data_IF_648711878981
#
_entry.id   IF_648711878981
#
_cell.length_a   1.000
_cell.length_b   1.000
_cell.length_c   1.000
_cell.angle_alpha   90.00
_cell.angle_beta   90.00
_cell.angle_gamma   90.00
#
_symmetry.space_group_name_H-M   'P 1'
#
loop_
_entity.id
_entity.type
_entity.pdbx_description
1 polymer ?
#
# COMPACT_ATOMS: atom_id res chain seq x y z
N UNK A 1 6.32 15.38 33.49
CA UNK A 1 7.75 14.86 32.44
C UNK A 1 7.89 13.36 32.54
N UNK A 2 7.27 12.86 31.31
CA UNK A 2 7.17 11.57 31.33
C UNK A 2 8.67 11.57 30.32
N UNK A 3 9.56 10.46 30.54
CA UNK A 3 10.78 10.40 30.12
C UNK A 3 10.42 9.82 28.78
N UNK A 4 10.88 10.41 27.36
CA UNK A 4 10.82 9.74 26.24
C UNK A 4 12.23 8.84 26.80
N UNK A 5 12.13 7.57 26.53
CA UNK A 5 13.29 6.76 25.85
C UNK A 5 13.85 6.73 24.76
N UNK A 6 14.60 7.14 24.76
CA UNK A 6 15.82 7.27 23.76
C UNK A 6 16.46 5.92 23.36
N UNK A 7 15.54 4.53 22.31
CA UNK A 7 15.30 4.11 22.12
C UNK A 7 16.64 3.81 21.58
N UNK A 8 18.35 4.03 21.81
CA UNK A 8 19.00 3.76 21.01
C UNK A 8 19.01 2.40 20.20
N UNK A 9 18.40 2.27 18.73
CA UNK A 9 18.53 0.88 18.35
C UNK A 9 20.07 0.38 18.25
N UNK A 10 20.45 -0.48 18.95
CA UNK A 10 21.49 -1.08 18.97
C UNK A 10 21.55 -1.45 17.26
N UNK A 11 22.38 -1.35 16.61
CA UNK A 11 22.67 -1.88 15.14
C UNK A 11 23.37 -3.53 15.26
N UNK A 12 22.47 -4.52 15.34
CA UNK A 12 22.90 -5.97 15.20
C UNK A 12 24.07 -6.46 14.18
N UNK A 13 24.41 -7.93 15.13
CA UNK A 13 25.67 -7.75 14.35
C UNK A 13 25.45 -8.43 12.90
N UNK A 14 26.39 -8.46 12.07
CA UNK A 14 26.67 -8.89 10.90
C UNK A 14 26.86 -10.29 10.35
N UNK A 15 25.94 -10.79 10.04
CA UNK A 15 26.48 -12.52 9.79
C UNK A 15 27.48 -12.36 8.41
N UNK A 16 26.31 -12.03 7.45
CA UNK A 16 26.62 -12.29 6.05
C UNK A 16 26.20 -13.21 5.42
N UNK A 17 25.17 -13.87 6.20
CA UNK A 17 24.37 -15.01 5.71
C UNK A 17 22.83 -15.12 5.03
N UNK A 18 22.51 -14.34 5.60
CA UNK A 18 21.11 -13.61 4.47
C UNK A 18 20.08 -14.28 5.47
N UNK A 19 20.74 -14.84 6.76
CA UNK A 19 19.35 -15.09 7.97
C UNK A 19 18.79 -13.85 8.84
N UNK A 20 17.61 -14.04 9.05
CA UNK A 20 17.06 -13.03 9.94
C UNK A 20 16.48 -11.83 9.83
N UNK A 21 16.57 -12.53 7.63
CA UNK A 21 15.61 -11.40 6.74
C UNK A 21 17.02 -10.00 6.86
N UNK A 22 18.42 -10.33 7.37
CA UNK A 22 19.44 -9.34 7.30
C UNK A 22 19.01 -8.58 5.82
N UNK A 23 19.38 -7.92 5.40
CA UNK A 23 19.71 -6.97 4.33
C UNK A 23 20.85 -6.25 4.53
N UNK A 24 21.94 -6.71 3.51
CA UNK A 24 23.47 -5.83 4.01
C UNK A 24 23.62 -4.49 3.19
N UNK A 25 22.35 -4.25 2.18
CA UNK A 25 22.84 -2.96 2.10
C UNK A 25 21.81 -1.75 2.82
N UNK A 26 20.76 -2.56 3.57
CA UNK A 26 20.26 -2.02 4.82
C UNK A 26 21.30 -1.57 6.21
N UNK A 27 21.77 -2.74 6.58
CA UNK A 27 22.50 -2.93 7.70
C UNK A 27 23.84 -1.73 7.66
N UNK A 28 25.16 -2.08 6.40
CA UNK A 28 25.54 -1.12 6.09
C UNK A 28 25.25 0.67 6.29
N UNK A 29 23.86 0.46 5.34
CA UNK A 29 23.55 1.83 5.62
C UNK A 29 23.85 2.74 7.44
N UNK A 30 23.04 1.45 8.28
CA UNK A 30 22.78 1.71 9.42
C UNK A 30 24.02 2.13 10.23
N UNK A 31 25.11 1.13 10.18
CA UNK A 31 26.13 0.89 10.18
C UNK A 31 26.98 2.27 10.20
N UNK A 32 27.62 3.07 8.56
CA UNK A 32 27.20 4.27 8.42
C UNK A 32 27.11 5.33 9.14
N UNK A 33 26.08 5.43 9.50
CA UNK A 33 24.95 6.43 10.00
C UNK A 33 25.12 6.53 11.38
N UNK A 34 25.37 5.30 12.54
CA UNK A 34 25.77 4.89 13.42
C UNK A 34 27.05 4.96 13.71
N UNK A 35 28.33 5.37 13.05
CA UNK A 35 29.30 5.38 12.83
C UNK A 35 29.98 7.28 12.25
N UNK A 36 29.28 8.10 12.28
CA UNK A 36 29.04 9.14 11.60
C UNK A 36 30.27 10.14 11.48
N UNK A 37 30.44 9.82 13.54
CA UNK A 37 31.12 10.72 13.89
C UNK A 37 32.03 10.31 13.98
N UNK A 38 32.88 9.16 13.78
CA UNK A 38 33.94 8.34 14.47
C UNK A 38 34.96 9.05 13.13
N UNK A 39 36.25 8.83 13.08
CA UNK A 39 37.58 8.95 12.00
C UNK A 39 37.38 7.03 11.18
N UNK A 40 37.92 7.68 10.23
CA UNK A 40 38.28 6.16 9.18
C UNK A 40 38.68 5.11 9.65
N UNK A 41 40.14 5.13 10.51
CA UNK A 41 40.60 3.84 11.34
C UNK A 41 39.29 3.30 12.89
N UNK A 42 38.99 4.34 13.47
CA UNK A 42 37.70 4.29 14.27
C UNK A 42 36.58 3.33 13.78
N UNK A 43 36.27 3.43 12.58
CA UNK A 43 35.26 3.13 12.04
C UNK A 43 35.36 1.76 11.12
N UNK A 44 36.86 1.74 10.82
CA UNK A 44 37.45 -0.21 10.62
C UNK A 44 37.22 -0.90 11.39
N UNK A 45 38.06 -0.09 12.83
CA UNK A 45 37.97 -1.53 13.99
C UNK A 45 36.64 -1.64 14.67
N UNK A 46 35.39 -0.42 14.30
CA UNK A 46 34.24 -1.03 14.64
C UNK A 46 33.16 -1.51 13.85
N UNK A 47 33.81 -1.72 12.70
CA UNK A 47 33.22 -2.51 11.80
C UNK A 47 32.82 -3.73 11.84
N UNK A 48 34.80 -4.37 12.59
CA UNK A 48 35.20 -5.71 12.53
C UNK A 48 34.44 -6.31 13.89
N UNK A 49 34.13 -5.41 14.47
CA UNK A 49 33.32 -5.25 16.31
C UNK A 49 31.90 -5.47 15.69
N UNK A 50 31.54 -5.52 14.67
CA UNK A 50 30.47 -5.43 14.76
C UNK A 50 29.35 -6.71 13.93
N UNK A 51 30.78 -7.47 13.36
CA UNK A 51 30.83 -8.94 12.68
C UNK A 51 30.02 -9.82 13.55
N UNK A 52 29.70 -10.78 13.36
CA UNK A 52 28.96 -11.72 14.07
C UNK A 52 30.27 -12.97 14.20
N UNK A 53 31.19 -13.24 15.21
CA UNK A 53 31.91 -13.99 15.66
C UNK A 53 31.90 -15.47 15.40
N UNK A 54 32.90 -16.09 14.68
CA UNK A 54 33.12 -17.28 14.15
C UNK A 54 31.93 -17.18 12.85
N UNK A 55 31.64 -15.99 12.34
CA UNK A 55 30.90 -16.03 11.37
C UNK A 55 30.97 -15.86 9.94
N UNK A 56 30.47 -15.99 8.52
CA UNK A 56 30.64 -15.74 7.47
C UNK A 56 31.57 -14.15 7.02
N UNK A 57 30.99 -13.16 7.55
CA UNK A 57 31.25 -12.14 7.59
C UNK A 57 32.65 -12.04 8.19
N UNK A 58 32.31 -12.40 9.18
CA UNK A 58 34.18 -12.36 10.30
C UNK A 58 35.18 -13.16 9.39
N UNK A 59 34.94 -14.28 8.96
CA UNK A 59 35.94 -15.14 8.29
C UNK A 59 36.46 -14.19 7.01
N UNK A 60 35.46 -13.80 6.38
CA UNK A 60 35.76 -13.34 5.18
C UNK A 60 36.29 -11.61 5.49
N UNK A 61 35.97 -10.88 6.42
CA UNK A 61 36.81 -9.71 6.93
C UNK A 61 38.44 -10.05 7.20
N UNK A 62 38.36 -10.81 7.82
CA UNK A 62 40.00 -11.71 7.98
C UNK A 62 40.88 -11.98 7.20
N UNK A 63 39.98 -12.63 5.76
CA UNK A 63 40.51 -12.79 4.93
C UNK A 63 40.93 -11.26 3.48
N UNK A 64 40.57 -10.43 4.10
CA UNK A 64 40.49 -8.71 3.23
C UNK A 64 42.30 -8.58 3.12
N UNK A 65 42.90 -8.17 1.83
CA UNK A 65 43.86 -7.49 2.32
C UNK A 65 44.32 -6.56 2.86
N UNK A 66 45.22 -5.73 2.76
CA UNK A 66 45.37 -4.22 4.03
C UNK A 66 45.14 -3.31 3.28
N UNK A 67 45.68 -3.42 2.10
CA UNK A 67 44.69 -2.56 1.24
C UNK A 67 43.44 -2.01 1.29
N UNK A 68 42.39 -3.06 0.86
CA UNK A 68 41.04 -3.57 1.26
C UNK A 68 40.47 -2.75 2.37
N UNK A 69 41.14 -3.16 3.53
CA UNK A 69 41.05 -2.78 5.01
C UNK A 69 41.19 -1.25 5.11
N UNK A 70 41.92 -0.34 4.53
CA UNK A 70 42.56 0.93 4.50
C UNK A 70 41.69 2.18 5.20
N UNK A 71 40.89 2.14 4.38
CA UNK A 71 39.16 2.86 5.14
C UNK A 71 38.11 2.14 4.47
N UNK A 72 36.77 2.79 5.55
CA UNK A 72 35.15 2.93 5.40
C UNK A 72 35.00 2.45 3.87
N UNK A 73 35.63 3.48 2.88
CA UNK A 73 35.51 3.47 1.95
C UNK A 73 35.97 1.42 0.80
N UNK A 74 36.71 1.35 1.00
CA UNK A 74 37.67 0.78 1.02
C UNK A 74 36.84 -1.13 1.33
N UNK A 75 36.56 -1.04 2.60
CA UNK A 75 35.71 -1.84 3.40
C UNK A 75 34.52 -2.09 2.44
N UNK A 76 33.61 -0.67 2.37
CA UNK A 76 32.29 -0.96 1.33
C UNK A 76 32.98 -1.30 -0.24
N UNK A 77 33.63 -1.03 -0.66
CA UNK A 77 34.02 -2.00 -2.35
C UNK A 77 34.26 -3.03 -2.12
N UNK A 78 34.89 -4.06 -0.93
CA UNK A 78 35.14 -5.14 -1.34
C UNK A 78 33.69 -5.83 -0.25
N UNK A 79 32.87 -5.01 0.45
CA UNK A 79 31.73 -5.41 1.06
C UNK A 79 30.46 -5.92 -0.06
N UNK A 80 29.87 -4.71 -1.48
CA UNK A 80 29.13 -4.72 -2.17
C UNK A 80 29.77 -5.57 -3.00
N UNK A 81 30.96 -5.97 -3.55
CA UNK A 81 31.59 -7.14 -4.09
C UNK A 81 31.45 -8.55 -3.68
N UNK A 82 31.25 -8.61 -2.30
CA UNK A 82 30.90 -10.27 -1.55
C UNK A 82 29.72 -10.16 -1.66
N UNK A 83 28.59 -9.09 -0.82
CA UNK A 83 27.40 -8.99 -0.55
C UNK A 83 26.56 -7.89 -1.38
N UNK A 84 26.26 -8.31 -2.92
CA UNK A 84 25.80 -7.52 -4.24
C UNK A 84 24.53 -6.76 -3.68
N UNK A 85 24.31 -6.09 -3.85
CA UNK A 85 22.50 -5.46 -3.64
C UNK A 85 21.52 -6.40 -4.69
N UNK A 86 21.13 -7.20 -3.87
CA UNK A 86 20.29 -7.91 -4.56
C UNK A 86 18.89 -6.89 -5.53
N UNK A 87 19.14 -6.52 -6.91
CA UNK A 87 18.20 -5.61 -7.53
C UNK A 87 16.86 -5.88 -7.76
N UNK A 88 16.10 -5.47 -6.90
CA UNK A 88 15.01 -5.76 -7.42
C UNK A 88 14.44 -6.19 -8.67
N UNK A 89 14.04 -7.04 -8.83
CA UNK A 89 13.65 -7.68 -10.23
C UNK A 89 12.55 -6.59 -10.86
N UNK A 90 13.22 -6.33 -11.85
CA UNK A 90 12.78 -5.66 -12.33
C UNK A 90 11.07 -5.86 -13.46
N UNK A 91 10.05 -5.40 -12.68
CA UNK A 91 9.11 -5.67 -13.09
C UNK A 91 8.58 -5.89 -14.29
N UNK A 92 8.31 -6.99 -15.45
CA UNK A 92 7.62 -7.00 -16.44
C UNK A 92 6.74 -5.94 -16.63
N UNK A 93 6.52 -5.83 -18.31
CA UNK A 93 5.30 -4.66 -18.48
C UNK A 93 3.98 -5.41 -18.02
N UNK A 94 3.71 -6.68 -18.31
CA UNK A 94 2.36 -7.69 -17.49
C UNK A 94 2.51 -7.64 -15.92
N UNK A 95 3.28 -7.74 -15.29
CA UNK A 95 3.41 -8.27 -14.05
C UNK A 95 3.01 -6.80 -13.33
N UNK A 96 3.73 -5.02 -14.11
CA UNK A 96 3.16 -4.13 -13.63
C UNK A 96 2.17 -3.40 -13.61
N UNK A 97 1.37 -3.98 -14.97
CA UNK A 97 -0.27 -4.25 -15.36
C UNK A 97 -0.68 -4.98 -14.49
N UNK A 98 -0.94 -6.08 -13.54
CA UNK A 98 -1.38 -6.91 -13.07
C UNK A 98 -1.12 -5.71 -11.60
N UNK A 99 -0.08 -5.62 -11.20
CA UNK A 99 -0.25 -5.17 -9.53
C UNK A 99 -0.80 -3.58 -9.50
N UNK A 100 -1.20 -2.91 -10.79
CA UNK A 100 -2.21 -1.98 -10.78
C UNK A 100 -3.57 -2.14 -10.69
N UNK A 101 -3.71 -3.48 -11.71
CA UNK A 101 -5.12 -4.09 -11.27
C UNK A 101 -5.27 -4.65 -10.21
N UNK A 102 -4.61 -5.01 -9.15
CA UNK A 102 -5.10 -5.65 -8.05
C UNK A 102 -5.34 -4.52 -6.80
N UNK A 103 -5.42 -3.14 -7.32
CA UNK A 103 -5.35 -1.92 -6.37
C UNK A 103 -6.80 -1.59 -6.58
N UNK A 104 -7.53 -2.25 -5.85
CA UNK A 104 -9.05 -2.36 -5.77
C UNK A 104 -9.52 -1.34 -5.10
N UNK A 105 -10.43 -0.29 -5.76
CA UNK A 105 -11.06 0.54 -4.94
C UNK A 105 -12.78 -0.15 -4.69
N UNK A 106 -12.79 -0.08 -3.26
CA UNK A 106 -14.05 -0.61 -2.72
C UNK A 106 -15.20 0.69 -3.08
N UNK A 107 -16.48 0.06 -3.88
CA UNK A 107 -17.54 0.73 -3.66
C UNK A 107 -17.55 1.71 -2.55
N UNK A 108 -17.66 0.57 -1.46
CA UNK A 108 -18.41 1.13 0.18
C UNK A 108 -17.68 2.07 0.68
N UNK A 109 -16.31 2.20 -0.07
CA UNK A 109 -15.29 3.72 0.57
C UNK A 109 -15.05 4.31 0.04
N UNK A 110 -15.79 4.74 -0.97
CA UNK A 110 -16.07 6.26 -2.44
C UNK A 110 -17.13 7.40 -1.54
N UNK A 111 -16.26 8.29 -1.18
CA UNK A 111 -17.21 9.18 -1.08
C UNK A 111 -17.37 9.09 0.91
N UNK A 112 -16.69 8.00 1.27
CA UNK A 112 -16.82 7.98 2.88
C UNK A 112 -15.01 8.05 3.39
N UNK A 113 -14.67 8.97 5.05
CA UNK A 113 -14.08 8.90 5.38
C UNK A 113 -13.28 7.70 5.81
N UNK A 114 -12.26 7.47 5.91
CA UNK A 114 -11.18 6.07 5.57
C UNK A 114 -10.17 6.59 6.35
N UNK A 115 -9.63 6.10 7.91
CA UNK A 115 -8.65 6.04 8.30
C UNK A 115 -7.24 4.80 7.75
N UNK A 116 -6.58 4.86 7.00
CA UNK A 116 -5.21 4.17 6.86
C UNK A 116 -4.04 4.15 7.40
N UNK A 117 -4.48 3.42 8.94
CA UNK A 117 -3.41 3.65 10.04
C UNK A 117 -2.35 4.88 10.42
N UNK A 118 -1.96 5.39 9.17
CA UNK A 118 -1.42 7.05 9.52
C UNK A 118 -1.67 7.82 9.02
N UNK A 119 -2.74 7.68 7.89
CA UNK A 119 -3.32 9.06 6.82
C UNK A 119 -5.01 8.38 7.20
N UNK A 120 -5.60 9.59 7.34
CA UNK A 120 -7.25 9.79 6.91
C UNK A 120 -7.54 10.72 6.16
N UNK A 121 -8.16 10.53 5.00
CA UNK A 121 -8.91 10.99 3.75
C UNK A 121 -10.30 10.11 3.62
N UNK A 122 -10.94 10.55 2.70
CA UNK A 122 -11.77 10.14 1.73
C UNK A 122 -11.21 8.67 0.67
N UNK A 123 -11.83 7.90 1.01
CA UNK A 123 -11.60 6.52 0.33
C UNK A 123 -10.94 6.32 -1.12
N UNK A 124 -11.66 7.51 -2.18
CA UNK A 124 -11.21 7.40 -3.36
C UNK A 124 -9.73 8.16 -3.56
N UNK A 125 -9.59 9.02 -2.80
CA UNK A 125 -7.99 10.12 -2.70
C UNK A 125 -7.03 8.85 -1.73
N UNK A 126 -7.12 7.97 -0.98
CA UNK A 126 -5.78 7.33 -0.10
C UNK A 126 -5.80 6.09 -1.59
N UNK A 127 -6.75 5.55 -2.34
CA UNK A 127 -6.70 4.73 -3.16
C UNK A 127 -5.62 5.26 -4.35
N UNK A 128 -5.97 6.75 -4.62
CA UNK A 128 -5.54 6.97 -5.74
C UNK A 128 -4.01 7.33 -5.45
N UNK A 129 -3.62 7.76 -4.50
CA UNK A 129 -2.64 8.29 -3.76
C UNK A 129 -1.57 6.77 -3.52
N UNK A 130 -2.15 5.75 -3.46
CA UNK A 130 -1.90 3.94 -3.07
C UNK A 130 -1.36 3.58 -4.49
N UNK A 131 -1.99 3.94 -5.80
CA UNK A 131 -1.69 3.58 -7.12
C UNK A 131 -0.86 4.47 -7.91
N UNK A 132 -0.77 5.79 -7.53
CA UNK A 132 0.44 6.57 -7.74
C UNK A 132 1.89 6.34 -7.17
N UNK A 133 1.66 6.10 -6.05
CA UNK A 133 2.57 5.71 -4.99
C UNK A 133 3.53 4.06 -5.64
N UNK A 134 2.24 3.02 -6.05
CA UNK A 134 2.89 2.09 -6.53
C UNK A 134 3.44 2.21 -7.71
N UNK A 135 2.91 2.68 -8.89
CA UNK A 135 3.33 2.93 -10.45
C UNK A 135 4.63 3.74 -10.33
N UNK A 136 5.01 4.81 -9.76
CA UNK A 136 6.06 5.34 -8.94
C UNK A 136 6.99 5.14 -8.79
N UNK A 137 6.88 3.81 -7.76
CA UNK A 137 8.08 2.87 -7.62
C UNK A 137 8.12 1.70 -8.65
N UNK A 138 7.31 1.54 -9.27
CA UNK A 138 7.55 0.93 -10.74
C UNK A 138 8.84 1.59 -11.68
N UNK A 139 8.83 3.10 -11.66
CA UNK A 139 9.33 3.70 -12.73
C UNK A 139 8.48 4.29 -13.94
N UNK A 140 7.01 3.84 -13.39
CA UNK A 140 6.54 4.42 -14.15
C UNK A 140 5.79 5.91 -14.02
N UNK A 141 6.99 6.91 -14.56
CA UNK A 141 6.94 8.28 -13.94
C UNK A 141 5.74 9.10 -14.83
N UNK A 142 5.75 8.63 -16.70
CA UNK A 142 5.17 9.05 -17.95
C UNK A 142 4.07 8.48 -17.87
N UNK A 143 3.10 7.98 -16.81
CA UNK A 143 1.72 7.99 -16.73
C UNK A 143 1.62 6.50 -17.33
N UNK A 144 1.86 5.28 -18.17
CA UNK A 144 1.95 4.50 -18.93
C UNK A 144 0.83 3.50 -18.37
N UNK A 145 0.87 3.60 -17.26
CA UNK A 145 -0.62 2.40 -16.64
C UNK A 145 -1.61 3.31 -15.60
N UNK A 146 -1.51 4.56 -16.24
CA UNK A 146 -3.14 5.43 -15.88
C UNK A 146 -4.64 4.77 -16.27
N UNK A 147 -4.49 4.38 -17.72
CA UNK A 147 -5.44 3.33 -17.81
C UNK A 147 -4.96 2.21 -17.41
N UNK A 148 -4.42 1.30 -17.15
CA UNK A 148 -4.59 0.12 -16.30
C UNK A 148 -5.35 0.13 -14.29
N UNK A 149 -5.60 1.56 -14.47
CA UNK A 149 -5.83 1.92 -13.03
C UNK A 149 -7.28 2.51 -13.17
N UNK A 150 -7.64 2.73 -14.06
CA UNK A 150 -8.67 3.28 -14.40
C UNK A 150 -9.67 2.51 -15.17
N UNK A 151 -9.44 1.12 -15.45
CA UNK A 151 -9.99 -0.14 -16.15
C UNK A 151 -10.93 -0.31 -14.32
N UNK A 152 -10.58 -0.10 -13.37
CA UNK A 152 -10.78 -0.56 -12.40
C UNK A 152 -11.56 0.10 -11.44
N UNK A 153 -11.81 0.63 -11.42
CA UNK A 153 -12.24 2.15 -10.69
C UNK A 153 -13.86 1.91 -10.72
N UNK A 154 -14.98 1.76 -9.72
CA UNK A 154 -16.40 1.97 -9.47
C UNK A 154 -16.60 2.86 -10.81
N UNK A 155 -17.98 2.51 -11.19
CA UNK A 155 -19.07 3.42 -12.31
C UNK A 155 -19.34 4.94 -11.32
N UNK A 156 -19.53 4.54 -10.48
CA UNK A 156 -19.68 5.58 -9.27
C UNK A 156 -18.76 6.79 -9.17
N UNK A 157 -17.82 6.54 -9.16
CA UNK A 157 -16.08 7.37 -9.39
C UNK A 157 -15.65 7.63 -10.88
N UNK A 158 -16.23 6.58 -11.77
CA UNK A 158 -15.84 7.35 -12.78
C UNK A 158 -17.12 7.89 -13.98
N UNK A 159 -18.26 8.11 -13.51
CA UNK A 159 -19.36 8.96 -14.05
C UNK A 159 -19.04 10.34 -13.22
N UNK A 160 -17.84 10.75 -12.92
CA UNK A 160 -16.94 12.03 -12.28
C UNK A 160 -15.94 12.51 -12.82
N UNK A 161 -15.48 11.49 -13.62
CA UNK A 161 -13.73 11.26 -14.18
C UNK A 161 -13.51 11.52 -15.94
N UNK A 162 -12.94 12.24 -16.34
CA UNK A 162 -12.70 12.29 -17.78
C UNK A 162 -11.99 10.95 -18.11
N UNK A 163 -11.67 10.27 -17.25
CA UNK A 163 -10.87 8.72 -17.52
C UNK A 163 -9.76 9.32 -18.81
N UNK A 164 -9.06 10.60 -19.01
CA UNK A 164 -8.41 11.19 -19.77
C UNK A 164 -7.38 11.65 -19.46
N UNK A 165 -6.27 11.46 -19.35
CA UNK A 165 -4.89 12.23 -18.21
C UNK A 165 -3.49 11.36 -18.74
N UNK A 166 -2.65 12.42 -18.71
CA UNK A 166 -1.34 12.74 -19.45
C UNK A 166 -0.54 12.54 -18.11
N UNK A 167 -0.83 12.69 -16.88
CA UNK A 167 0.39 12.87 -15.66
C UNK A 167 -0.05 12.37 -14.65
N UNK A 168 0.61 11.43 -13.91
CA UNK A 168 0.14 10.71 -12.55
C UNK A 168 -0.88 11.73 -11.45
N UNK A 169 -0.09 13.38 -11.59
CA UNK A 169 -0.18 14.48 -11.15
C UNK A 169 -1.82 14.82 -11.73
N UNK A 170 -1.72 14.88 -12.70
CA UNK A 170 -3.29 15.15 -13.46
C UNK A 170 -4.55 14.18 -13.03
N UNK A 171 -3.93 13.17 -12.97
CA UNK A 171 -5.29 11.76 -12.54
C UNK A 171 -5.70 12.04 -11.00
N UNK A 172 -4.30 12.57 -10.40
CA UNK A 172 -4.68 12.38 -9.04
C UNK A 172 -5.57 13.76 -8.23
N UNK A 173 -5.14 14.67 -9.24
CA UNK A 173 -5.83 16.25 -8.77
C UNK A 173 -7.37 16.09 -9.47
N UNK A 174 -7.60 15.12 -10.24
CA UNK A 174 -9.07 15.26 -10.66
C UNK A 174 -9.80 14.19 -9.93
N UNK A 175 -9.16 12.97 -9.22
CA UNK A 175 -9.88 12.14 -8.44
C UNK A 175 -9.86 13.34 -6.90
N UNK A 176 -9.57 13.71 -6.33
CA UNK A 176 -9.13 14.88 -5.62
C UNK A 176 -10.33 15.79 -5.56
N UNK A 177 -10.48 16.47 -6.91
CA UNK A 177 -11.49 17.13 -7.19
C UNK A 177 -13.16 16.73 -7.49
N UNK A 178 -13.27 15.45 -7.02
CA UNK A 178 -14.59 15.14 -7.48
C UNK A 178 -15.37 15.53 -6.11
N UNK A 179 -15.96 16.10 -6.44
CA UNK A 179 -17.32 16.32 -5.40
C UNK A 179 -17.95 15.44 -4.21
N UNK A 180 -17.73 15.89 -2.82
CA UNK A 180 -17.70 14.17 -2.33
C UNK A 180 -18.87 14.18 -1.87
N UNK A 181 -19.83 15.29 -1.79
CA UNK A 181 -21.17 15.12 -1.88
C UNK A 181 -21.96 14.93 -2.40
N UNK A 182 -21.31 14.13 -4.21
CA UNK A 182 -21.88 13.99 -4.87
C UNK A 182 -21.80 12.51 -5.41
N UNK A 183 -20.40 12.59 -4.24
CA UNK A 183 -20.06 10.39 -4.13
C UNK A 183 -21.36 9.98 -3.13
N UNK A 184 -21.03 10.76 -1.92
CA UNK A 184 -21.78 10.53 -0.78
C UNK A 184 -23.51 10.04 -1.16
N UNK A 185 -24.47 10.94 -1.89
CA UNK A 185 -25.34 10.54 -2.33
C UNK A 185 -25.61 9.59 -3.47
N UNK A 186 -24.93 9.50 -4.44
CA UNK A 186 -24.38 8.55 -5.49
C UNK A 186 -24.58 7.02 -4.36
N UNK A 187 -23.62 7.03 -2.91
CA UNK A 187 -23.64 5.80 -2.01
C UNK A 187 -24.66 5.29 -1.49
N UNK A 188 -25.45 6.63 -1.14
CA UNK A 188 -26.69 6.46 -0.57
C UNK A 188 -27.89 5.71 -1.45
N UNK A 189 -27.62 6.48 -2.70
CA UNK A 189 -28.90 5.79 -3.34
C UNK A 189 -28.14 4.29 -3.83
N UNK A 190 -26.54 3.77 -4.01
CA UNK A 190 -26.63 2.55 -4.74
C UNK A 190 -26.93 1.54 -3.16
N UNK A 191 -27.10 2.14 -2.02
CA UNK A 191 -27.09 1.73 -1.22
C UNK A 191 -29.01 1.16 -0.47
N UNK A 192 -29.45 2.09 -1.00
CA UNK A 192 -31.42 1.70 -1.01
C UNK A 192 -31.60 0.86 -2.30
N UNK A 193 -30.99 0.87 -3.13
CA UNK A 193 -31.28 0.19 -4.45
C UNK A 193 -31.13 -1.08 -4.15
N UNK A 194 -29.64 -1.53 -3.47
CA UNK A 194 -29.24 -2.77 -2.65
C UNK A 194 -30.42 -3.38 -1.79
N UNK A 195 -30.52 -2.72 -0.88
CA UNK A 195 -31.56 -2.94 -0.05
C UNK A 195 -33.38 -3.36 -0.61
N UNK A 196 -33.72 -2.50 -1.67
CA UNK A 196 -34.90 -2.82 -2.56
C UNK A 196 -34.56 -4.13 -2.88
N UNK A 197 -33.67 -4.42 -3.85
CA UNK A 197 -33.23 -5.90 -4.66
C UNK A 197 -33.26 -6.84 -3.57
N UNK A 198 -32.74 -6.93 -2.37
CA UNK A 198 -32.79 -7.77 -1.63
C UNK A 198 -34.56 -7.73 -0.82
N UNK A 199 -35.32 -7.23 -0.98
CA UNK A 199 -36.02 -7.19 -0.36
C UNK A 199 -36.74 -8.12 -0.97
N UNK A 200 -36.61 -7.53 -2.23
CA UNK A 200 -37.28 -8.42 -3.29
C UNK A 200 -37.03 -9.26 -3.66
N UNK A 201 -35.78 -10.31 -3.87
CA UNK A 201 -34.96 -11.02 -3.66
C UNK A 201 -35.92 -12.41 -2.35
N UNK A 202 -35.63 -11.37 -1.31
CA UNK A 202 -35.97 -12.31 -0.25
C UNK A 202 -37.78 -12.43 -0.23
N UNK A 203 -38.50 -11.68 -0.55
CA UNK A 203 -40.03 -11.45 -1.17
C UNK A 203 -40.30 -12.92 -1.82
N UNK A 204 -39.33 -12.80 -3.22
CA UNK A 204 -39.81 -13.68 -4.14
C UNK A 204 -39.54 -15.17 -3.62
N UNK A 205 -38.65 -15.11 -2.95
CA UNK A 205 -38.16 -16.66 -2.05
C UNK A 205 -39.61 -17.09 -1.54
N UNK A 206 -39.87 -16.41 -0.08
CA UNK A 206 -40.85 -16.85 0.40
C UNK A 206 -42.19 -17.33 0.08
N UNK A 207 -42.21 -16.81 -0.96
CA UNK A 207 -43.44 -16.84 -1.53
C UNK A 207 -43.89 -17.52 -2.65
N UNK A 208 -42.62 -18.55 -3.01
CA UNK A 208 -42.15 -19.84 -3.28
C UNK A 208 -42.82 -20.52 -2.83
N UNK A 209 -44.20 -20.87 -2.56
CA UNK A 209 -45.02 -21.55 -1.65
C UNK A 209 -46.17 -21.39 -0.99
N UNK A 210 -46.13 -19.82 -1.08
CA UNK A 210 -47.57 -19.17 -0.49
C UNK A 210 -49.09 -19.11 -1.32
N UNK A 211 -49.75 -19.68 -0.90
CA UNK A 211 -51.16 -19.13 -1.38
C UNK A 211 -51.30 -17.46 -2.07
N UNK A 212 -52.10 -17.33 -2.88
CA UNK A 212 -52.66 -16.78 -3.57
C UNK A 212 -52.51 -15.00 -2.54
N UNK A 213 -53.74 -15.59 -1.74
CA UNK A 213 -54.17 -14.77 -0.40
C UNK A 213 -53.06 -14.21 0.88
N UNK A 214 -52.06 -15.02 0.95
CA UNK A 214 -51.10 -14.99 1.97
C UNK A 214 -50.07 -14.07 1.29
N UNK A 215 -49.78 -14.00 0.17
CA UNK A 215 -48.43 -12.86 -1.29
C UNK A 215 -49.54 -11.72 -0.72
N UNK A 216 -50.71 -11.82 -1.05
CA UNK A 216 -51.44 -10.06 -1.17
C UNK A 216 -51.02 -9.20 0.32
N UNK A 217 -51.54 -10.00 1.38
CA UNK A 217 -51.63 -10.05 2.94
C UNK A 217 -50.07 -9.55 3.02
N UNK A 218 -49.11 -10.24 2.76
CA UNK A 218 -47.37 -9.99 3.03
C UNK A 218 -46.67 -9.17 2.50
N UNK A 219 -47.37 -8.36 0.97
CA UNK A 219 -46.65 -7.51 0.15
C UNK A 219 -47.37 -6.28 0.73
N UNK A 220 -48.28 -6.12 1.42
CA UNK A 220 -48.75 -4.81 1.90
C UNK A 220 -48.34 -4.85 3.17
N UNK A 221 -47.80 -5.44 3.99
CA UNK A 221 -47.22 -5.06 4.70
C UNK A 221 -45.59 -4.73 4.86
N UNK A 222 -44.74 -5.31 3.96
CA UNK A 222 -43.63 -5.01 4.14
C UNK A 222 -43.70 -3.80 2.82
N UNK A 223 -44.23 -3.70 2.09
CA UNK A 223 -43.79 -2.48 1.32
C UNK A 223 -44.58 -1.05 1.89
N UNK A 224 -45.17 -1.08 2.82
CA UNK A 224 -45.81 -0.25 3.49
C UNK A 224 -44.85 0.34 4.28
N UNK A 225 -44.28 -0.81 5.42
CA UNK A 225 -43.27 -0.48 6.15
C UNK A 225 -41.41 0.34 5.29
N UNK A 226 -41.28 -0.50 4.24
CA UNK A 226 -40.15 0.51 3.50
C UNK A 226 -40.36 1.91 3.27
N UNK A 227 -42.14 1.92 2.56
CA UNK A 227 -42.00 3.55 2.29
C UNK A 227 -42.29 4.53 3.43
N UNK A 228 -42.70 4.07 4.78
CA UNK A 228 -41.83 4.78 5.89
C UNK A 228 -40.99 5.24 6.32
N UNK A 229 -40.30 4.31 6.05
CA UNK A 229 -38.47 4.18 6.27
C UNK A 229 -37.59 5.65 5.11
N UNK A 230 -38.89 5.79 4.20
CA UNK A 230 -38.33 6.87 3.20
C UNK A 230 -38.86 7.82 3.28
N UNK A 231 -39.84 8.06 4.27
CA UNK A 231 -40.51 9.58 4.42
C UNK A 231 -39.95 10.28 5.42
N UNK A 232 -38.98 9.41 6.75
CA UNK A 232 -38.79 9.67 7.86
C UNK A 232 -37.15 10.68 7.67
N UNK A 233 -36.62 10.77 6.67
CA UNK A 233 -35.21 11.45 6.67
C UNK A 233 -35.13 13.21 5.45
#
# INVERSE_FOLDING_TARGET
MTQNQDSMKTLPLFRGDYSNKEDPAEWFALFRLATSSLTDSEKVTRFECQLYPGGLAEEWFTELDAAEKASLADIKNAFIRRWPMMRRPKWSRAQQRERVKDQVLKTEDIGRWVEDGQTSDYGQNLWAERVVKLALSMGDANGFLIDDALHQIPNLLKDHLTCEYDSWEEFLEAVRNVPTNKLRRAQEELIRERTRDAAVKRWIKLSQGMSRDLREEFFQRDFYSLERLSRDV
#
